data_IF_721043861317
#
_entry.id   IF_721043861317
#
_cell.length_a   1.000
_cell.length_b   1.000
_cell.length_c   1.000
_cell.angle_alpha   90.00
_cell.angle_beta   90.00
_cell.angle_gamma   90.00
#
_symmetry.space_group_name_H-M   'P 1'
#
loop_
_entity.id
_entity.type
_entity.pdbx_description
1 polymer ?
#
# COMPACT_ATOMS: atom_id res chain seq x y z
N UNK A 1 -21.07 53.92 28.37
CA UNK A 1 -20.45 52.53 27.80
C UNK A 1 -20.86 52.06 26.54
N UNK A 2 -20.19 51.54 25.73
CA UNK A 2 -20.46 51.08 24.79
C UNK A 2 -20.97 51.70 23.35
N UNK A 3 -20.08 52.28 22.79
CA UNK A 3 -20.80 53.00 21.21
C UNK A 3 -20.61 52.16 20.16
N UNK A 4 -21.34 52.03 19.26
CA UNK A 4 -21.90 51.45 18.02
C UNK A 4 -20.89 51.29 16.61
N UNK A 5 -20.88 50.56 15.99
CA UNK A 5 -20.91 50.10 14.57
C UNK A 5 -20.82 51.35 13.96
N UNK A 6 -20.10 51.18 12.47
CA UNK A 6 -19.87 51.34 11.29
C UNK A 6 -18.55 51.90 10.46
N UNK A 7 -17.44 51.24 9.42
CA UNK A 7 -18.56 51.45 8.57
C UNK A 7 -17.08 50.48 7.12
N UNK A 8 -17.43 50.15 6.44
CA UNK A 8 -16.81 49.69 5.09
C UNK A 8 -16.45 50.61 3.94
N UNK A 9 -15.30 50.37 3.47
CA UNK A 9 -15.23 50.84 1.89
C UNK A 9 -14.32 52.50 1.64
N UNK A 10 -13.28 52.85 1.12
CA UNK A 10 -13.15 52.57 -0.16
C UNK A 10 -11.79 53.00 -0.39
N UNK A 11 -11.24 52.36 -1.49
CA UNK A 11 -9.67 52.21 -1.94
C UNK A 11 -10.38 53.54 -3.36
N UNK A 12 -9.22 54.92 -3.74
CA UNK A 12 -9.24 55.96 -4.76
C UNK A 12 -8.23 54.91 -5.94
N UNK A 13 -9.34 55.52 -6.89
CA UNK A 13 -8.64 55.03 -8.81
C UNK A 13 -7.51 56.39 -9.26
N UNK A 14 -6.35 56.13 -9.49
CA UNK A 14 -5.73 57.27 -10.18
C UNK A 14 -5.87 57.16 -11.48
N UNK A 15 -5.86 58.29 -12.08
CA UNK A 15 -6.58 58.33 -13.45
C UNK A 15 -5.54 58.44 -14.88
N UNK A 16 -5.75 58.19 -15.60
CA UNK A 16 -5.03 58.24 -17.19
C UNK A 16 -4.65 59.26 -17.41
N UNK A 17 -3.71 59.80 -17.67
CA UNK A 17 -2.82 61.18 -18.55
C UNK A 17 -2.60 60.70 -20.08
N UNK A 18 -2.55 61.48 -21.10
CA UNK A 18 -2.32 61.19 -22.52
C UNK A 18 -1.46 62.98 -22.95
N UNK A 19 -0.36 62.24 -23.65
CA UNK A 19 0.50 63.19 -24.87
C UNK A 19 0.96 64.67 -24.26
N UNK A 20 1.67 64.97 -25.22
CA UNK A 20 1.78 64.85 -26.56
C UNK A 20 3.66 64.48 -27.49
N UNK A 21 3.81 64.65 -28.41
CA UNK A 21 5.10 64.39 -29.83
C UNK A 21 6.03 65.03 -29.49
N UNK A 22 7.33 64.97 -29.53
CA UNK A 22 7.96 65.26 -30.85
C UNK A 22 9.60 64.85 -30.53
N UNK A 23 10.59 64.12 -31.44
CA UNK A 23 11.37 64.30 -32.26
C UNK A 23 12.84 63.46 -31.79
N UNK A 24 13.25 63.00 -32.25
CA UNK A 24 14.99 62.74 -32.81
C UNK A 24 15.68 61.71 -32.41
N UNK A 25 16.47 61.00 -33.49
CA UNK A 25 17.35 60.11 -34.10
C UNK A 25 17.19 58.84 -32.78
N UNK A 26 17.65 57.44 -33.76
CA UNK A 26 17.71 56.07 -33.74
C UNK A 26 17.99 55.84 -32.70
N UNK A 27 17.66 54.81 -31.54
CA UNK A 27 18.39 53.81 -30.57
C UNK A 27 18.28 52.61 -30.91
N UNK A 28 19.79 51.80 -30.59
CA UNK A 28 19.58 50.76 -30.45
C UNK A 28 18.65 49.67 -30.41
N UNK A 29 18.49 48.37 -31.06
CA UNK A 29 17.38 47.74 -30.82
C UNK A 29 17.21 46.83 -29.93
N UNK A 30 16.01 47.14 -29.56
CA UNK A 30 15.14 46.50 -28.16
C UNK A 30 15.74 45.30 -28.59
N UNK A 31 16.10 44.39 -27.78
CA UNK A 31 16.21 43.13 -27.30
C UNK A 31 14.44 42.52 -26.53
N UNK A 32 13.18 42.45 -27.11
CA UNK A 32 12.22 41.66 -26.56
C UNK A 32 12.48 41.10 -25.76
N UNK A 33 11.82 40.64 -24.31
CA UNK A 33 11.49 40.01 -22.96
C UNK A 33 10.66 38.84 -23.23
N UNK A 34 11.28 37.30 -23.16
CA UNK A 34 10.94 36.30 -23.58
C UNK A 34 9.77 36.45 -22.72
N UNK A 35 8.83 35.56 -23.20
CA UNK A 35 7.31 35.63 -22.70
C UNK A 35 7.53 33.97 -21.93
N UNK A 36 6.26 33.95 -21.01
CA UNK A 36 6.15 32.48 -20.18
C UNK A 36 6.05 31.54 -20.51
N UNK A 37 6.20 30.88 -22.01
CA UNK A 37 5.76 29.98 -23.04
C UNK A 37 7.37 29.70 -23.05
N UNK A 38 8.52 30.49 -22.71
CA UNK A 38 9.91 29.80 -22.66
C UNK A 38 10.18 28.52 -21.68
N UNK A 39 9.93 29.41 -20.72
CA UNK A 39 10.07 28.68 -19.41
C UNK A 39 9.40 27.10 -19.05
N UNK A 40 8.46 27.00 -19.99
CA UNK A 40 8.10 25.27 -20.19
C UNK A 40 8.90 24.63 -20.48
N UNK A 41 10.07 24.85 -21.34
CA UNK A 41 10.82 23.88 -22.78
C UNK A 41 12.13 23.61 -21.85
N UNK A 42 12.31 23.16 -20.08
CA UNK A 42 13.48 22.46 -19.34
C UNK A 42 14.19 21.50 -20.07
N UNK A 43 13.86 20.51 -21.70
CA UNK A 43 14.58 20.28 -21.74
C UNK A 43 15.45 20.69 -22.90
N UNK A 44 14.72 21.67 -23.63
CA UNK A 44 15.10 22.79 -24.89
C UNK A 44 16.38 23.23 -24.29
N UNK A 45 15.78 23.80 -23.19
CA UNK A 45 17.41 24.66 -22.61
C UNK A 45 18.82 23.86 -21.97
N UNK A 46 18.05 23.36 -21.74
CA UNK A 46 19.59 22.02 -21.01
C UNK A 46 20.03 21.56 -22.80
N UNK A 47 19.68 21.03 -23.70
CA UNK A 47 20.06 20.53 -24.89
C UNK A 47 21.20 21.98 -24.89
N UNK A 48 20.49 22.94 -25.63
CA UNK A 48 21.35 24.21 -25.97
C UNK A 48 22.51 24.59 -24.89
N UNK A 49 22.43 24.16 -23.75
CA UNK A 49 23.47 24.40 -22.50
C UNK A 49 24.57 23.17 -23.01
N UNK A 50 23.93 22.02 -23.30
CA UNK A 50 25.30 20.98 -23.99
C UNK A 50 26.16 21.35 -25.27
N UNK A 51 25.36 21.55 -26.49
CA UNK A 51 25.26 21.90 -27.38
C UNK A 51 26.11 23.04 -27.74
N UNK A 52 26.12 24.02 -26.70
CA UNK A 52 27.44 25.58 -26.52
C UNK A 52 28.23 24.99 -25.92
N UNK A 53 28.62 24.19 -24.99
CA UNK A 53 29.15 23.49 -23.96
C UNK A 53 30.56 22.59 -25.09
N UNK A 54 30.26 21.48 -25.81
CA UNK A 54 30.58 20.73 -26.70
C UNK A 54 31.46 21.68 -27.71
N UNK A 55 30.43 22.86 -28.34
CA UNK A 55 31.22 23.49 -29.54
C UNK A 55 32.49 24.32 -28.94
N UNK A 56 32.08 25.31 -27.34
CA UNK A 56 33.33 25.65 -27.01
C UNK A 56 34.58 25.18 -26.46
N UNK A 57 34.05 23.87 -26.04
CA UNK A 57 35.28 22.74 -25.54
C UNK A 57 35.25 22.77 -24.16
N UNK A 58 36.22 22.09 -23.36
CA UNK A 58 36.34 22.05 -22.10
C UNK A 58 37.14 23.12 -21.62
N UNK A 59 37.51 24.17 -22.19
CA UNK A 59 37.71 25.66 -21.18
C UNK A 59 37.16 26.17 -20.63
N UNK A 60 36.04 26.81 -21.74
CA UNK A 60 34.90 27.56 -21.37
C UNK A 60 34.32 27.24 -19.87
N UNK A 61 33.63 28.55 -20.19
CA UNK A 61 33.43 28.87 -18.32
C UNK A 61 31.95 28.80 -18.68
N UNK A 62 31.07 29.30 -17.51
CA UNK A 62 29.66 28.93 -17.42
C UNK A 62 29.11 29.95 -18.68
N UNK A 63 29.82 31.27 -18.15
CA UNK A 63 29.14 32.78 -18.42
C UNK A 63 29.40 32.74 -20.24
N UNK A 64 30.24 32.12 -20.74
CA UNK A 64 30.39 31.70 -21.93
C UNK A 64 29.69 30.65 -23.09
N UNK A 65 29.16 29.68 -21.94
CA UNK A 65 28.58 28.61 -22.37
C UNK A 65 27.07 29.04 -22.36
N UNK A 66 26.65 29.71 -21.24
CA UNK A 66 25.24 30.87 -20.90
C UNK A 66 25.06 31.82 -22.50
N UNK A 67 26.22 32.45 -22.47
CA UNK A 67 26.62 33.47 -23.83
C UNK A 67 25.76 32.26 -24.85
N UNK A 68 26.60 32.04 -25.07
CA UNK A 68 26.36 31.24 -26.66
C UNK A 68 25.34 29.86 -26.72
N UNK A 69 24.92 29.57 -25.72
CA UNK A 69 23.74 29.05 -25.47
C UNK A 69 22.17 30.07 -25.29
N UNK A 70 22.47 31.42 -26.03
CA UNK A 70 21.58 32.59 -25.76
C UNK A 70 20.67 32.61 -24.59
N UNK A 71 21.23 32.66 -22.98
CA UNK A 71 20.70 32.37 -21.53
C UNK A 71 20.96 33.79 -21.32
N UNK A 72 20.00 33.83 -20.70
CA UNK A 72 20.44 35.51 -19.90
C UNK A 72 21.87 35.42 -18.51
N UNK A 73 21.59 33.90 -18.49
CA UNK A 73 22.69 34.29 -17.13
C UNK A 73 23.41 33.07 -17.05
N UNK A 74 24.66 32.88 -16.82
CA UNK A 74 25.45 31.26 -16.28
C UNK A 74 24.63 30.81 -15.00
N UNK A 75 23.80 31.60 -14.03
CA UNK A 75 23.07 30.82 -13.13
C UNK A 75 22.21 29.97 -13.88
N UNK A 76 21.34 30.11 -14.70
CA UNK A 76 20.93 29.02 -15.80
C UNK A 76 21.68 27.91 -16.25
N UNK A 77 22.73 27.88 -16.63
CA UNK A 77 24.36 26.91 -16.43
C UNK A 77 24.15 26.05 -15.49
N UNK A 78 24.34 26.72 -14.12
CA UNK A 78 24.43 25.99 -12.73
C UNK A 78 23.20 25.34 -12.09
N UNK A 79 22.21 26.10 -12.56
CA UNK A 79 21.02 25.12 -12.20
C UNK A 79 20.76 24.04 -12.73
N UNK A 80 21.08 23.49 -14.30
CA UNK A 80 20.86 22.54 -15.08
C UNK A 80 22.09 21.62 -14.88
N UNK A 81 23.36 22.04 -14.28
CA UNK A 81 24.46 21.63 -14.72
C UNK A 81 25.73 22.05 -13.16
N UNK A 82 25.19 21.22 -11.42
CA UNK A 82 25.79 21.62 -10.42
C UNK A 82 27.25 21.49 -10.62
N UNK A 83 27.60 21.43 -11.20
CA UNK A 83 29.53 21.44 -11.14
C UNK A 83 30.18 20.90 -12.74
N UNK A 84 31.05 21.86 -13.49
CA UNK A 84 32.06 21.57 -14.77
C UNK A 84 32.45 19.91 -14.91
N UNK A 85 32.13 18.88 -13.91
CA UNK A 85 32.34 17.86 -13.71
C UNK A 85 31.20 17.10 -14.33
N UNK A 86 30.08 17.52 -13.67
CA UNK A 86 29.00 16.94 -14.43
C UNK A 86 28.89 17.09 -15.59
N UNK A 87 28.32 18.39 -16.36
CA UNK A 87 28.48 19.00 -18.11
C UNK A 87 29.57 18.08 -18.33
N UNK A 88 30.68 17.94 -18.00
CA UNK A 88 31.79 17.04 -18.51
C UNK A 88 31.86 15.90 -18.94
N UNK A 89 31.13 15.20 -17.92
CA UNK A 89 30.91 13.41 -17.74
C UNK A 89 29.68 13.76 -18.65
N UNK A 90 28.72 14.36 -19.14
CA UNK A 90 27.66 14.41 -19.77
C UNK A 90 27.87 14.35 -21.01
N UNK A 91 28.51 15.62 -21.56
CA UNK A 91 29.48 15.44 -22.68
C UNK A 91 30.19 14.14 -23.04
N UNK A 92 30.92 13.39 -22.35
CA UNK A 92 31.41 12.44 -22.37
C UNK A 92 30.28 11.00 -22.51
N UNK A 93 28.89 11.67 -22.42
CA UNK A 93 28.01 10.30 -22.38
C UNK A 93 27.38 10.83 -23.27
N UNK A 94 27.46 11.98 -23.99
CA UNK A 94 26.63 12.40 -24.76
C UNK A 94 26.32 11.67 -26.86
N UNK A 95 27.24 10.13 -26.45
CA UNK A 95 26.52 9.58 -28.18
C UNK A 95 25.31 9.08 -27.84
N UNK A 96 24.57 9.00 -26.45
CA UNK A 96 23.45 8.51 -26.15
C UNK A 96 22.48 9.33 -26.06
N UNK A 97 21.42 9.56 -26.42
CA UNK A 97 20.44 10.35 -26.04
C UNK A 97 20.18 10.00 -24.57
N UNK A 98 19.87 11.07 -23.28
CA UNK A 98 19.31 10.61 -22.73
C UNK A 98 17.88 10.07 -22.07
N UNK A 99 17.17 10.86 -23.19
CA UNK A 99 15.91 10.03 -22.99
C UNK A 99 15.64 8.71 -23.46
N UNK A 100 16.44 8.50 -24.65
CA UNK A 100 16.70 6.82 -25.11
C UNK A 100 17.50 5.75 -23.52
N UNK A 101 18.41 6.53 -22.96
CA UNK A 101 19.04 5.56 -21.96
C UNK A 101 18.02 5.06 -21.14
N UNK A 102 17.24 6.39 -20.83
CA UNK A 102 16.07 6.46 -19.61
C UNK A 102 15.28 5.25 -19.92
N UNK A 103 14.49 5.33 -21.20
CA UNK A 103 13.57 4.65 -22.22
C UNK A 103 14.00 3.35 -21.92
N UNK A 104 15.20 3.04 -22.77
CA UNK A 104 15.72 1.64 -22.67
C UNK A 104 16.42 1.29 -21.11
N UNK A 105 17.05 2.23 -20.01
CA UNK A 105 16.83 1.30 -19.05
C UNK A 105 15.59 0.81 -17.82
N UNK A 106 14.28 1.89 -18.42
CA UNK A 106 13.42 1.22 -17.74
C UNK A 106 12.64 0.35 -18.43
N UNK A 107 12.95 -0.25 -19.84
CA UNK A 107 12.75 -1.70 -20.54
C UNK A 107 13.58 -2.50 -20.26
N UNK A 108 14.81 -2.20 -19.90
CA UNK A 108 16.02 -3.27 -19.42
C UNK A 108 15.26 -4.04 -17.97
N UNK A 109 13.81 -3.49 -17.13
CA UNK A 109 14.28 -3.41 -15.67
C UNK A 109 12.22 -4.05 -15.24
N UNK A 110 12.39 -4.73 -14.46
CA UNK A 110 10.80 -4.64 -14.32
C UNK A 110 10.18 -3.91 -14.16
N UNK A 111 8.49 -4.01 -14.50
CA UNK A 111 7.80 -3.01 -14.97
C UNK A 111 7.77 -1.61 -13.73
N UNK A 112 8.23 -2.57 -12.55
CA UNK A 112 7.50 -2.15 -11.06
C UNK A 112 8.44 -1.26 -10.72
N UNK A 113 9.94 -1.23 -11.06
CA UNK A 113 11.25 -0.65 -10.90
C UNK A 113 11.20 0.94 -10.59
N UNK A 114 11.70 1.18 -9.24
CA UNK A 114 11.60 2.29 -8.77
C UNK A 114 12.40 3.78 -9.64
N UNK A 115 12.26 4.74 -9.34
CA UNK A 115 12.69 6.14 -10.24
C UNK A 115 14.09 5.90 -9.93
N UNK A 116 14.41 5.38 -9.00
CA UNK A 116 15.76 5.60 -8.23
C UNK A 116 16.28 4.20 -8.84
N UNK A 117 16.04 3.02 -9.16
CA UNK A 117 16.63 1.66 -9.63
C UNK A 117 17.01 2.12 -11.58
N UNK A 118 15.60 2.57 -11.97
CA UNK A 118 15.46 2.99 -13.47
C UNK A 118 16.83 4.57 -14.05
N UNK A 119 16.87 5.30 -12.54
CA UNK A 119 18.22 6.33 -12.98
C UNK A 119 19.56 5.85 -12.49
N UNK A 120 19.71 4.86 -11.94
CA UNK A 120 21.10 4.19 -11.59
C UNK A 120 21.26 2.93 -12.64
N UNK A 121 20.28 2.19 -13.24
CA UNK A 121 20.57 1.21 -14.11
C UNK A 121 20.90 2.73 -15.51
N UNK A 122 20.51 3.48 -15.90
CA UNK A 122 20.71 4.11 -16.88
C UNK A 122 22.35 5.67 -16.67
N UNK A 123 22.85 4.85 -15.52
CA UNK A 123 23.68 5.56 -15.32
C UNK A 123 23.83 6.73 -14.15
N UNK A 124 22.73 7.24 -13.78
CA UNK A 124 22.46 8.17 -13.53
C UNK A 124 22.65 8.68 -11.87
N UNK A 125 23.10 9.50 -10.80
CA UNK A 125 23.16 9.04 -9.28
C UNK A 125 22.08 9.81 -8.68
N UNK A 126 21.05 9.91 -9.75
CA UNK A 126 19.52 10.79 -8.93
C UNK A 126 18.12 10.78 -9.93
N UNK A 127 17.06 10.20 -9.32
CA UNK A 127 16.46 9.70 -10.31
C UNK A 127 15.94 11.27 -10.61
N UNK A 128 16.26 12.36 -10.05
CA UNK A 128 15.00 13.54 -10.13
C UNK A 128 15.62 13.97 -11.83
N UNK A 129 16.50 13.17 -12.16
CA UNK A 129 17.38 13.07 -13.85
C UNK A 129 15.81 12.54 -14.53
N UNK A 130 14.76 11.49 -14.22
CA UNK A 130 13.87 11.41 -14.64
C UNK A 130 12.54 12.48 -14.76
N UNK A 131 12.63 13.59 -13.84
CA UNK A 131 11.48 14.57 -13.59
C UNK A 131 12.09 15.83 -14.85
N UNK A 132 13.36 15.73 -15.02
CA UNK A 132 13.94 16.66 -15.97
C UNK A 132 13.35 16.01 -17.31
N UNK A 133 13.63 15.37 -17.93
CA UNK A 133 12.85 14.89 -18.96
C UNK A 133 11.22 14.35 -19.46
N UNK A 134 10.79 13.72 -18.24
CA UNK A 134 9.48 13.15 -18.63
C UNK A 134 8.58 13.60 -17.85
N UNK A 135 8.88 15.14 -16.61
CA UNK A 135 8.20 15.33 -15.97
C UNK A 135 7.59 14.40 -14.42
N UNK A 136 7.88 12.95 -14.74
CA UNK A 136 7.83 12.48 -14.06
C UNK A 136 7.60 10.56 -14.31
N UNK A 137 7.85 9.71 -13.40
CA UNK A 137 7.89 8.33 -13.44
C UNK A 137 7.02 7.88 -14.04
N UNK A 138 5.55 8.19 -14.18
CA UNK A 138 4.55 7.84 -15.12
C UNK A 138 4.69 7.85 -16.51
N UNK A 139 5.44 9.05 -16.61
CA UNK A 139 5.18 9.66 -18.10
C UNK A 139 6.51 8.84 -18.89
N UNK A 140 7.39 8.30 -18.06
CA UNK A 140 8.37 7.52 -18.74
C UNK A 140 8.50 6.12 -18.82
N UNK A 141 7.54 5.70 -17.63
CA UNK A 141 6.77 3.85 -17.98
C UNK A 141 5.74 3.77 -19.14
N UNK A 142 5.08 5.41 -19.34
CA UNK A 142 4.26 5.28 -20.81
C UNK A 142 4.95 5.01 -21.83
N UNK A 143 5.56 6.13 -22.14
CA UNK A 143 7.03 6.30 -23.34
C UNK A 143 7.84 5.07 -23.12
N UNK A 144 8.64 4.21 -22.59
CA UNK A 144 8.92 3.17 -22.45
C UNK A 144 7.84 1.74 -22.80
N UNK A 145 6.66 2.23 -22.86
CA UNK A 145 5.86 1.08 -22.75
C UNK A 145 5.95 -0.22 -21.55
N UNK A 146 5.87 -0.10 -20.55
CA UNK A 146 6.50 -0.42 -19.22
C UNK A 146 5.56 -0.39 -18.31
N UNK A 147 4.13 0.36 -18.52
CA UNK A 147 3.31 0.84 -17.50
C UNK A 147 2.19 -0.43 -17.71
N UNK A 148 2.19 -0.50 -16.40
CA UNK A 148 1.18 -1.83 -15.84
C UNK A 148 -0.04 -1.68 -14.54
N UNK A 149 -0.75 -0.71 -14.87
CA UNK A 149 -2.05 -0.33 -13.65
C UNK A 149 -3.30 -0.49 -14.81
N UNK A 150 -4.43 -0.60 -14.19
CA UNK A 150 -5.29 -0.16 -14.61
C UNK A 150 -6.35 0.57 -14.28
N UNK A 151 -5.46 2.10 -13.86
CA UNK A 151 -6.12 3.22 -13.60
C UNK A 151 -7.34 3.45 -14.59
N UNK A 152 -6.98 3.64 -15.89
CA UNK A 152 -8.51 4.15 -16.86
C UNK A 152 -9.51 3.20 -16.68
N UNK A 153 -9.39 1.96 -16.42
CA UNK A 153 -10.28 1.04 -16.28
C UNK A 153 -11.20 1.47 -14.85
N UNK A 154 -10.52 1.70 -13.71
CA UNK A 154 -10.60 1.96 -12.42
C UNK A 154 -11.64 3.29 -12.32
N UNK A 155 -10.80 4.59 -13.24
CA UNK A 155 -11.72 5.82 -13.10
C UNK A 155 -12.88 5.81 -13.83
N UNK A 156 -13.37 4.87 -14.53
CA UNK A 156 -14.95 4.60 -15.06
C UNK A 156 -15.55 3.85 -14.38
N UNK A 157 -14.98 2.72 -13.55
CA UNK A 157 -15.64 1.95 -12.50
C UNK A 157 -15.99 2.19 -11.16
N UNK A 158 -14.73 2.99 -10.42
CA UNK A 158 -15.10 3.54 -9.00
C UNK A 158 -14.53 4.96 -9.58
N UNK A 159 -15.14 5.60 -9.84
CA UNK A 159 -14.87 6.88 -9.56
C UNK A 159 -13.86 7.48 -8.47
N UNK A 160 -14.54 7.21 -7.52
CA UNK A 160 -14.19 7.56 -6.11
C UNK A 160 -12.99 7.20 -5.66
N UNK A 161 -12.07 6.38 -6.34
CA UNK A 161 -10.49 5.43 -6.41
C UNK A 161 -9.56 6.26 -6.47
N UNK A 162 -8.76 6.86 -6.08
CA UNK A 162 -8.04 8.15 -6.60
C UNK A 162 -6.76 7.06 -6.19
N UNK A 163 -5.95 7.22 -7.38
CA UNK A 163 -4.47 6.67 -7.40
C UNK A 163 -3.21 7.88 -7.50
N UNK A 164 -2.23 7.50 -6.63
CA UNK A 164 -1.17 8.44 -6.53
C UNK A 164 -0.53 8.18 -7.07
N UNK A 165 0.46 9.31 -7.69
CA UNK A 165 1.73 8.84 -8.60
C UNK A 165 2.81 7.79 -8.48
N UNK A 166 2.91 7.62 -6.92
CA UNK A 166 3.19 6.13 -6.54
C UNK A 166 2.59 4.82 -6.87
N UNK A 167 1.36 4.99 -6.95
CA UNK A 167 0.49 3.70 -7.13
C UNK A 167 0.93 3.19 -8.47
N UNK A 168 0.66 4.25 -9.59
CA UNK A 168 0.57 4.55 -10.84
C UNK A 168 1.89 3.59 -10.84
N UNK A 169 3.31 4.81 -10.73
CA UNK A 169 4.52 4.49 -11.10
C UNK A 169 4.92 2.65 -10.48
N UNK A 170 4.09 2.17 -9.30
CA UNK A 170 4.34 0.97 -8.83
C UNK A 170 3.89 -0.24 -9.69
N UNK A 171 2.76 -0.01 -10.84
CA UNK A 171 1.52 -0.72 -11.34
C UNK A 171 0.47 -1.26 -10.52
N UNK A 172 0.62 -0.79 -9.59
CA UNK A 172 -0.83 -0.92 -8.39
C UNK A 172 -2.38 -1.27 -9.17
N UNK A 173 -2.76 -2.18 -8.90
CA UNK A 173 -4.07 -2.48 -9.49
C UNK A 173 -5.18 -2.90 -8.94
N UNK A 174 -6.17 -2.02 -9.05
CA UNK A 174 -7.56 -2.60 -8.63
C UNK A 174 -8.66 -3.31 -8.35
N UNK A 175 -9.17 -3.94 -7.71
CA UNK A 175 -10.29 -5.30 -8.69
C UNK A 175 -11.47 -4.35 -9.18
N UNK A 176 -11.95 -4.90 -10.05
CA UNK A 176 -13.19 -4.26 -10.41
C UNK A 176 -14.09 -4.85 -9.74
N UNK A 177 -14.51 -6.47 -9.45
CA UNK A 177 -14.83 -7.25 -9.06
C UNK A 177 -15.08 -7.54 -7.56
N UNK A 178 -15.44 -8.58 -6.57
CA UNK A 178 -15.70 -8.71 -5.45
C UNK A 178 -15.14 -10.20 -5.65
N UNK A 179 -14.15 -11.04 -5.68
CA UNK A 179 -13.55 -12.43 -5.98
C UNK A 179 -13.44 -12.34 -4.63
N UNK A 180 -13.36 -14.20 -4.42
CA UNK A 180 -13.16 -14.61 -2.92
C UNK A 180 -11.71 -14.30 -2.69
N UNK A 181 -10.96 -14.44 -3.43
CA UNK A 181 -9.11 -13.74 -2.89
C UNK A 181 -9.64 -12.52 -2.36
N UNK A 182 -10.21 -11.17 -2.93
CA UNK A 182 -10.93 -9.88 -2.29
C UNK A 182 -11.87 -10.15 -0.84
N UNK A 183 -12.50 -11.08 -1.14
CA UNK A 183 -13.43 -11.24 0.27
C UNK A 183 -12.52 -11.82 1.32
N UNK A 184 -11.85 -12.77 0.92
CA UNK A 184 -10.25 -13.82 1.95
C UNK A 184 -9.58 -12.19 2.35
N UNK A 185 -9.29 -11.41 2.01
CA UNK A 185 -8.02 -10.38 2.54
C UNK A 185 -8.85 -9.18 3.08
N UNK A 186 -10.28 -8.80 2.42
CA UNK A 186 -10.81 -7.88 4.00
C UNK A 186 -11.47 -8.73 4.81
N UNK A 187 -11.72 -9.93 5.02
CA UNK A 187 -11.37 -10.83 6.29
C UNK A 187 -10.04 -10.69 7.11
N UNK A 188 -9.03 -10.98 6.60
CA UNK A 188 -8.30 -10.06 7.48
C UNK A 188 -7.95 -8.89 8.00
N UNK A 189 -8.70 -8.04 7.30
CA UNK A 189 -8.63 -6.47 6.93
C UNK A 189 -9.61 -6.02 8.48
N UNK A 190 -10.96 -6.83 8.47
CA UNK A 190 -11.99 -7.18 9.85
C UNK A 190 -11.38 -7.23 10.95
N UNK A 191 -10.41 -8.70 11.14
CA UNK A 191 -9.66 -8.80 12.04
C UNK A 191 -8.38 -7.99 12.37
N UNK A 192 -7.39 -8.35 11.93
CA UNK A 192 -6.13 -7.21 12.16
C UNK A 192 -5.60 -6.04 11.64
N UNK A 193 -6.37 -5.94 10.83
CA UNK A 193 -5.94 -4.73 9.70
C UNK A 193 -6.61 -3.37 10.62
N UNK A 194 -5.57 -2.03 10.24
CA UNK A 194 -5.96 -1.18 10.74
C UNK A 194 -5.70 -0.37 9.45
N UNK A 195 -6.34 1.10 8.83
CA UNK A 195 -6.21 2.00 8.23
C UNK A 195 -6.31 3.21 9.48
N UNK A 196 -5.08 3.45 9.84
CA UNK A 196 -4.89 5.06 10.44
C UNK A 196 -5.79 6.06 9.96
N UNK A 197 -6.60 7.31 10.76
CA UNK A 197 -7.02 8.67 10.03
C UNK A 197 -5.88 9.14 10.52
N UNK A 198 -4.94 9.44 9.73
CA UNK A 198 -3.59 10.23 8.83
C UNK A 198 -4.07 11.63 8.36
N UNK A 199 -4.31 12.89 9.35
CA UNK A 199 -4.66 14.33 8.60
C UNK A 199 -3.74 14.34 7.43
N UNK A 200 -2.56 14.27 6.92
CA UNK A 200 -1.56 14.05 6.31
C UNK A 200 -0.99 13.03 5.20
N UNK A 201 -1.99 13.41 4.15
CA UNK A 201 -1.33 12.54 2.72
C UNK A 201 -1.32 11.48 2.44
N UNK A 202 -1.10 10.83 3.78
CA UNK A 202 -0.17 9.34 3.75
C UNK A 202 -1.28 8.28 4.07
N UNK A 203 -2.27 8.23 2.96
CA UNK A 203 -3.31 6.57 3.40
C UNK A 203 -2.10 5.52 3.28
N UNK A 204 -2.40 5.08 4.26
CA UNK A 204 -1.57 3.45 4.67
C UNK A 204 -2.29 2.72 5.11
N UNK A 205 -2.19 1.28 4.66
CA UNK A 205 -3.33 0.66 5.44
C UNK A 205 -2.32 -0.75 6.05
N UNK A 206 -2.47 -1.31 6.93
CA UNK A 206 -1.69 -1.59 7.81
C UNK A 206 -2.18 -3.71 8.16
N UNK A 207 -1.55 -4.44 8.21
CA UNK A 207 -1.95 -5.47 8.63
C UNK A 207 -0.71 -6.22 9.78
N UNK A 208 -0.75 -6.72 10.80
CA UNK A 208 0.49 -7.20 11.98
C UNK A 208 -0.28 -8.48 12.50
N UNK A 209 0.52 -9.25 12.76
CA UNK A 209 0.25 -10.45 13.91
C UNK A 209 1.97 -10.78 14.89
N UNK A 210 1.38 -11.98 15.56
CA UNK A 210 2.04 -12.28 16.66
C UNK A 210 3.37 -13.07 15.42
N UNK A 211 4.77 -12.54 15.66
CA UNK A 211 5.90 -12.70 15.33
C UNK A 211 6.65 -13.68 15.43
N UNK A 212 5.81 -14.72 16.18
CA UNK A 212 6.22 -16.23 16.64
C UNK A 212 5.58 -17.48 15.88
N UNK A 213 4.07 -16.96 15.84
CA UNK A 213 3.22 -18.02 15.42
C UNK A 213 2.81 -17.38 14.14
N UNK A 214 2.97 -16.29 13.45
CA UNK A 214 1.96 -15.96 12.21
C UNK A 214 3.13 -15.52 10.92
N UNK A 215 4.93 -15.46 11.21
CA UNK A 215 5.92 -14.68 10.33
C UNK A 215 5.27 -15.43 8.97
N UNK A 216 5.12 -16.83 9.26
CA UNK A 216 4.72 -17.83 7.41
C UNK A 216 3.23 -17.42 7.19
N UNK A 217 2.49 -17.27 7.84
CA UNK A 217 1.14 -16.83 6.98
C UNK A 217 1.63 -15.67 6.20
N UNK A 218 2.05 -14.36 7.35
CA UNK A 218 2.42 -13.42 6.13
C UNK A 218 3.40 -13.32 4.83
N UNK A 219 4.80 -14.42 5.42
CA UNK A 219 5.54 -14.44 4.05
C UNK A 219 5.12 -15.03 3.07
N UNK A 220 4.38 -15.86 2.83
CA UNK A 220 4.00 -17.19 2.29
C UNK A 220 2.52 -16.70 1.34
N UNK A 221 1.66 -16.31 2.30
CA UNK A 221 0.37 -16.30 2.27
C UNK A 221 -0.43 -14.85 1.50
N UNK A 222 -0.11 -14.00 2.60
CA UNK A 222 -0.26 -12.50 2.51
C UNK A 222 0.65 -11.83 1.37
N UNK A 223 1.33 -11.95 1.23
CA UNK A 223 2.44 -11.74 0.67
C UNK A 223 2.04 -11.68 -1.01
N UNK A 224 1.50 -13.36 -1.07
CA UNK A 224 1.27 -14.06 -2.51
C UNK A 224 0.13 -13.36 -2.71
N UNK A 225 -0.86 -12.96 -1.88
CA UNK A 225 -2.73 -12.60 -2.06
C UNK A 225 -2.30 -11.16 -2.54
N UNK A 226 -1.60 -10.37 -1.69
CA UNK A 226 -1.33 -8.39 -1.88
C UNK A 226 -0.81 -8.59 -3.31
N UNK A 227 -0.20 -9.57 -3.95
CA UNK A 227 0.81 -9.58 -5.44
C UNK A 227 -0.55 -10.13 -6.45
N UNK A 228 -1.08 -10.76 -5.85
CA UNK A 228 -2.25 -11.37 -6.98
C UNK A 228 -3.14 -10.51 -6.62
N UNK A 229 -3.84 -10.23 -5.84
CA UNK A 229 -5.43 -8.38 -5.60
C UNK A 229 -4.87 -7.18 -6.44
N UNK A 230 -3.62 -6.80 -5.61
CA UNK A 230 -3.40 -5.65 -5.82
C UNK A 230 -1.76 -5.12 -7.04
N UNK A 231 -1.48 -6.12 -7.39
CA UNK A 231 -0.09 -5.87 -7.89
C UNK A 231 1.07 -5.42 -7.04
N UNK A 232 0.75 -5.30 -5.93
CA UNK A 232 1.92 -5.16 -4.85
C UNK A 232 3.04 -6.17 -4.35
N UNK A 233 3.88 -5.64 -4.27
CA UNK A 233 4.96 -6.51 -3.57
C UNK A 233 5.50 -5.97 -2.09
N UNK A 234 4.69 -6.61 -0.97
CA UNK A 234 5.00 -6.33 0.52
C UNK A 234 6.09 -6.41 0.78
N UNK A 235 6.58 -4.98 1.71
CA UNK A 235 7.95 -5.07 2.40
C UNK A 235 7.34 -5.41 3.87
N UNK A 236 7.43 -6.58 3.92
CA UNK A 236 7.20 -7.69 5.19
C UNK A 236 8.18 -7.33 6.26
N UNK A 237 8.02 -6.88 7.48
CA UNK A 237 9.17 -7.32 8.44
C UNK A 237 8.44 -7.05 10.11
N UNK A 238 9.62 -7.39 11.05
CA UNK A 238 9.11 -6.50 12.01
C UNK A 238 8.62 -5.19 12.27
N UNK A 239 7.76 -5.16 13.10
CA UNK A 239 7.29 -3.67 13.72
C UNK A 239 7.58 -3.74 14.99
N UNK A 240 7.08 -2.37 15.55
CA UNK A 240 7.82 -1.83 16.63
C UNK A 240 8.48 -2.39 17.85
N UNK A 241 9.58 -2.32 18.36
CA UNK A 241 10.59 -2.91 19.19
C UNK A 241 10.74 -4.48 18.80
N UNK A 242 10.27 -5.39 17.67
CA UNK A 242 10.46 -6.57 17.49
C UNK A 242 9.31 -7.12 18.11
N UNK A 243 8.08 -6.90 18.33
CA UNK A 243 6.75 -7.53 18.74
C UNK A 243 5.73 -7.81 18.27
N UNK A 244 5.70 -7.52 16.53
CA UNK A 244 4.71 -7.66 15.46
C UNK A 244 5.33 -8.02 14.41
N UNK A 245 5.00 -8.79 13.54
CA UNK A 245 5.27 -9.19 12.41
C UNK A 245 4.30 -9.03 11.25
N UNK A 246 4.72 -7.86 10.29
CA UNK A 246 3.98 -7.91 9.13
C UNK A 246 4.08 -6.29 8.04
N UNK A 247 3.68 -5.69 7.95
CA UNK A 247 3.67 -4.53 7.03
C UNK A 247 2.65 -3.49 7.00
N UNK A 248 3.18 -2.34 6.31
CA UNK A 248 2.32 -0.91 6.35
C UNK A 248 2.60 -0.19 4.66
N UNK A 249 1.45 -0.58 3.97
CA UNK A 249 1.76 -0.06 2.87
C UNK A 249 0.88 0.97 2.74
N UNK A 250 1.80 1.95 1.93
CA UNK A 250 1.19 3.13 1.67
C UNK A 250 0.99 3.27 0.16
N UNK A 251 -0.69 3.20 -0.07
CA UNK A 251 -1.24 3.10 -1.21
C UNK A 251 -2.57 3.74 -1.19
N UNK A 252 -2.82 5.32 -1.56
CA UNK A 252 -4.24 5.88 -1.84
C UNK A 252 -5.23 4.94 -2.59
N UNK A 253 -4.78 4.43 -3.76
CA UNK A 253 -6.29 3.08 -4.56
C UNK A 253 -5.99 2.14 -3.30
N UNK A 254 -5.41 1.50 -3.09
CA UNK A 254 -5.74 0.49 -2.16
C UNK A 254 -6.99 0.59 -0.94
N UNK A 255 -6.18 2.46 -0.59
CA UNK A 255 -7.17 2.51 0.73
C UNK A 255 -8.38 2.90 0.39
N UNK A 256 -8.38 3.83 -0.92
CA UNK A 256 -9.42 4.22 -1.32
C UNK A 256 -10.91 3.41 -1.74
N UNK A 257 -10.37 2.13 -2.26
CA UNK A 257 -10.87 0.88 -2.46
C UNK A 257 -11.49 0.13 -1.27
N UNK A 258 -10.79 0.42 -0.04
CA UNK A 258 -11.43 -0.29 0.71
C UNK A 258 -12.28 0.19 1.53
N UNK A 259 -11.90 1.76 1.71
CA UNK A 259 -12.94 2.25 2.68
C UNK A 259 -14.41 3.04 1.71
N UNK A 260 -13.84 3.76 -0.01
CA UNK A 260 -14.91 4.40 -0.61
C UNK A 260 -15.86 3.42 -1.49
N UNK A 261 -15.49 2.70 -1.82
CA UNK A 261 -15.84 1.04 -2.39
C UNK A 261 -16.40 0.08 -1.65
N UNK A 262 -15.93 -0.73 -0.48
CA UNK A 262 -16.13 -1.57 -0.11
C UNK A 262 -16.58 -1.27 1.36
N UNK A 263 -16.41 0.11 2.08
CA UNK A 263 -16.80 0.88 2.91
C UNK A 263 -16.38 -0.04 3.83
N UNK A 264 -14.95 -0.25 4.63
CA UNK A 264 -14.58 -0.46 5.59
C UNK A 264 -14.37 0.87 6.41
N UNK A 265 -14.29 0.79 7.79
CA UNK A 265 -14.35 2.49 8.67
C UNK A 265 -12.36 2.38 8.37
N UNK A 266 -12.55 4.04 8.87
CA UNK A 266 -11.08 4.45 8.98
C UNK A 266 -10.76 4.67 10.31
N UNK A 267 -9.67 4.45 11.28
CA UNK A 267 -9.43 4.48 12.31
C UNK A 267 -10.25 3.87 13.89
N UNK A 268 -10.43 4.18 14.51
CA UNK A 268 -10.74 3.52 15.66
C UNK A 268 -12.44 2.48 15.01
N UNK A 269 -11.81 1.26 14.78
CA UNK A 269 -13.08 0.20 14.09
C UNK A 269 -13.49 -0.70 15.34
N UNK A 270 -12.92 -1.50 16.58
CA UNK A 270 -13.42 -2.42 17.21
C UNK A 270 -15.00 -2.51 17.39
N UNK A 271 -15.58 -1.60 17.74
CA UNK A 271 -17.10 -1.53 18.31
C UNK A 271 -17.88 -1.20 17.00
N UNK A 272 -17.89 -0.74 15.56
CA UNK A 272 -17.99 -0.34 14.71
C UNK A 272 -17.72 -1.15 13.26
N UNK A 273 -16.91 -2.02 13.07
CA UNK A 273 -16.02 -3.16 12.32
C UNK A 273 -17.68 -3.81 11.80
N UNK A 274 -18.07 -4.15 10.69
CA UNK A 274 -18.99 -5.31 10.07
C UNK A 274 -18.64 -6.18 9.21
N UNK A 275 -19.18 -6.87 8.45
CA UNK A 275 -18.37 -7.26 7.08
C UNK A 275 -19.53 -6.35 5.96
N UNK A 276 -19.33 -5.96 5.19
CA UNK A 276 -19.68 -4.92 4.54
C UNK A 276 -20.78 -5.37 3.32
N UNK A 277 -21.68 -4.48 3.07
CA UNK A 277 -23.10 -4.98 2.36
C UNK A 277 -23.16 -5.83 1.01
N UNK A 278 -21.41 -5.08 -0.06
CA UNK A 278 -21.14 -6.06 -0.59
C UNK A 278 -20.62 -7.31 -0.54
N UNK A 279 -20.01 -7.69 0.41
CA UNK A 279 -19.48 -8.82 0.94
C UNK A 279 -20.92 -10.23 1.40
N UNK A 280 -21.34 -9.07 2.50
CA UNK A 280 -23.10 -9.80 2.48
C UNK A 280 -23.88 -9.93 1.84
N UNK A 281 -23.78 -9.45 0.77
CA UNK A 281 -24.42 -9.96 -0.35
C UNK A 281 -24.07 -10.68 -1.67
N UNK A 282 -22.57 -10.84 -1.89
CA UNK A 282 -22.00 -12.22 -2.36
C UNK A 282 -22.60 -12.97 -2.52
N UNK A 283 -22.46 -14.28 -3.33
CA UNK A 283 -22.69 -15.84 -2.83
C UNK A 283 -21.82 -16.17 -1.98
N UNK A 284 -22.11 -17.28 -1.64
CA UNK A 284 -21.91 -18.13 -0.34
C UNK A 284 -19.59 -18.30 -0.45
N UNK A 285 -19.20 -18.46 -1.74
CA UNK A 285 -18.36 -18.77 -1.91
C UNK A 285 -17.40 -17.24 -1.27
N UNK A 286 -18.05 -16.50 -1.70
CA UNK A 286 -17.42 -14.52 -1.40
C UNK A 286 -18.02 -14.80 0.49
N UNK A 287 -18.83 -15.15 0.97
CA UNK A 287 -19.09 -15.03 2.32
C UNK A 287 -18.28 -15.75 3.06
N UNK A 288 -17.89 -16.87 2.54
CA UNK A 288 -16.84 -18.51 2.89
C UNK A 288 -15.62 -17.47 2.73
N UNK A 289 -15.70 -16.90 1.84
CA UNK A 289 -13.55 -16.28 2.24
C UNK A 289 -13.38 -15.37 2.80
N UNK A 290 -14.39 -14.47 3.64
CA UNK A 290 -14.13 -13.44 4.51
C UNK A 290 -13.79 -13.94 5.60
N UNK A 291 -15.44 -15.02 5.90
CA UNK A 291 -15.03 -15.81 7.18
C UNK A 291 -13.83 -16.66 7.42
N UNK A 292 -13.43 -17.13 6.08
CA UNK A 292 -11.59 -17.61 6.35
C UNK A 292 -10.98 -16.95 7.05
N UNK A 293 -10.86 -15.79 6.08
CA UNK A 293 -9.90 -14.50 6.25
C UNK A 293 -10.38 -14.22 7.84
N UNK A 294 -11.70 -13.90 8.52
CA UNK A 294 -11.45 -13.04 9.92
C UNK A 294 -10.97 -14.77 10.41
N UNK A 295 -10.94 -15.58 10.42
CA UNK A 295 -10.61 -16.90 10.79
C UNK A 295 -9.38 -17.37 11.19
N UNK A 296 -8.63 -16.54 10.23
CA UNK A 296 -7.16 -16.44 10.11
C UNK A 296 -6.39 -15.56 10.93
N UNK A 297 -7.26 -14.35 11.40
CA UNK A 297 -6.66 -13.23 12.31
C UNK A 297 -7.22 -13.64 13.47
N UNK A 298 -8.40 -13.80 13.62
CA UNK A 298 -9.37 -13.18 15.64
C UNK A 298 -9.64 -14.64 15.95
N UNK A 299 -9.65 -15.95 15.09
CA UNK A 299 -10.38 -16.95 15.56
C UNK A 299 -9.39 -17.64 16.10
N UNK A 300 -10.01 -18.62 17.08
CA UNK A 300 -8.72 -19.09 17.75
C UNK A 300 -9.32 -21.30 17.89
N UNK A 301 -8.47 -21.73 17.23
CA UNK A 301 -8.87 -23.13 17.28
C UNK A 301 -8.01 -23.69 18.56
N UNK A 302 -8.79 -24.24 19.38
CA UNK A 302 -8.32 -24.41 20.80
C UNK A 302 -9.15 -26.40 20.94
N UNK A 303 -8.64 -26.81 22.07
CA UNK A 303 -8.46 -27.85 22.06
C UNK A 303 -8.82 -27.84 23.56
N UNK A 304 -9.89 -29.04 24.23
CA UNK A 304 -10.48 -28.73 25.63
C UNK A 304 -10.05 -30.11 26.13
N UNK A 305 -9.85 -29.95 27.29
CA UNK A 305 -10.07 -31.46 28.17
C UNK A 305 -11.34 -32.41 27.98
N UNK A 306 -12.58 -31.56 28.23
CA UNK A 306 -13.72 -32.06 28.28
C UNK A 306 -14.21 -33.11 29.20
N UNK A 307 -14.38 -34.06 29.28
CA UNK A 307 -13.99 -35.14 30.16
C UNK A 307 -12.77 -35.83 30.23
N UNK A 308 -12.00 -36.18 29.25
CA UNK A 308 -10.45 -36.66 29.29
C UNK A 308 -9.37 -36.02 30.22
N UNK A 309 -8.46 -36.48 29.96
CA UNK A 309 -7.24 -35.95 31.24
C UNK A 309 -6.24 -35.12 29.53
N UNK A 310 -6.82 -35.39 28.70
CA UNK A 310 -6.18 -34.59 27.43
C UNK A 310 -7.19 -33.75 26.85
N UNK A 311 -6.32 -32.93 25.91
CA UNK A 311 -6.96 -31.73 25.17
C UNK A 311 -7.45 -32.22 23.97
N UNK A 312 -8.22 -33.31 23.90
CA UNK A 312 -9.13 -34.17 22.72
C UNK A 312 -10.53 -32.97 21.85
N UNK A 313 -10.77 -32.27 22.83
CA UNK A 313 -12.27 -31.70 22.15
C UNK A 313 -11.94 -30.34 21.94
N UNK A 314 -12.19 -30.49 20.56
CA UNK A 314 -11.97 -29.44 19.65
C UNK A 314 -13.45 -27.72 20.10
N UNK A 315 -12.98 -26.75 19.84
CA UNK A 315 -13.51 -25.73 20.14
C UNK A 315 -12.67 -24.52 19.16
N UNK A 316 -13.78 -23.85 18.43
CA UNK A 316 -13.52 -22.79 17.32
C UNK A 316 -14.27 -21.66 18.04
N UNK A 317 -13.61 -20.33 17.65
CA UNK A 317 -13.98 -19.40 18.86
C UNK A 317 -13.45 -18.08 18.28
N UNK A 318 -14.25 -17.22 17.72
CA UNK A 318 -13.68 -15.76 17.48
C UNK A 318 -14.60 -14.96 18.78
N UNK A 319 -13.70 -13.68 19.27
CA UNK A 319 -14.51 -12.40 19.84
C UNK A 319 -14.39 -11.53 19.01
N UNK A 320 -15.34 -10.27 19.23
CA UNK A 320 -15.71 -8.67 18.79
C UNK A 320 -16.18 -8.10 19.51
N UNK A 321 -15.53 -6.81 19.75
CA UNK A 321 -16.38 -5.52 20.47
C UNK A 321 -17.40 -5.15 19.65
N UNK A 322 -17.74 -5.21 18.42
CA UNK A 322 -18.85 -5.41 17.44
C UNK A 322 -20.14 -6.30 17.33
N UNK A 323 -21.26 -6.20 17.96
CA UNK A 323 -22.28 -7.07 17.90
C UNK A 323 -22.79 -7.28 16.48
N UNK A 324 -22.90 -6.38 15.79
CA UNK A 324 -22.87 -6.61 14.27
C UNK A 324 -22.51 -7.34 13.64
N UNK A 325 -21.06 -7.72 13.86
CA UNK A 325 -19.63 -8.56 13.04
C UNK A 325 -20.48 -9.95 13.51
N UNK A 326 -20.86 -10.04 14.98
CA UNK A 326 -21.03 -11.36 15.44
C UNK A 326 -22.08 -12.08 15.31
N UNK A 327 -23.07 -11.24 15.01
CA UNK A 327 -24.38 -11.93 14.34
C UNK A 327 -24.09 -11.88 12.33
N UNK A 328 -23.43 -10.98 12.03
CA UNK A 328 -23.21 -11.22 10.62
C UNK A 328 -22.21 -12.50 10.51
N UNK A 329 -21.34 -12.56 11.05
CA UNK A 329 -20.68 -14.41 11.70
C UNK A 329 -21.76 -15.73 11.50
N UNK A 330 -22.25 -15.24 12.68
CA UNK A 330 -23.34 -16.45 13.00
C UNK A 330 -24.58 -16.54 11.56
N UNK A 331 -24.84 -15.80 11.07
CA UNK A 331 -25.73 -15.65 10.15
C UNK A 331 -24.88 -16.58 8.73
N UNK A 332 -23.94 -16.16 8.86
CA UNK A 332 -22.74 -16.50 7.30
C UNK A 332 -22.51 -18.47 7.75
N UNK A 333 -22.28 -17.95 9.00
CA UNK A 333 -21.80 -19.71 9.60
C UNK A 333 -23.38 -20.79 9.65
N UNK A 334 -24.54 -20.61 9.69
CA UNK A 334 -25.76 -21.09 9.64
C UNK A 334 -25.89 -21.64 8.02
N UNK A 335 -25.87 -20.36 7.58
CA UNK A 335 -25.60 -20.69 6.09
C UNK A 335 -24.55 -21.93 5.45
N UNK A 336 -23.47 -21.94 5.99
CA UNK A 336 -22.16 -22.82 5.62
C UNK A 336 -22.77 -24.11 6.31
N UNK A 337 -24.03 -24.68 7.25
CA UNK A 337 -24.31 -25.59 7.79
C UNK A 337 -23.20 -25.74 8.88
N UNK A 338 -23.14 -24.58 9.70
CA UNK A 338 -22.27 -24.93 10.99
C UNK A 338 -23.68 -24.41 12.07
N UNK A 339 -22.65 -24.60 13.63
CA UNK A 339 -23.92 -24.51 14.63
C UNK A 339 -23.16 -23.45 15.57
N UNK A 340 -23.11 -22.30 14.62
CA UNK A 340 -22.81 -21.09 15.90
C UNK A 340 -23.29 -20.92 17.11
N UNK A 341 -22.70 -20.90 18.07
CA UNK A 341 -23.48 -19.76 19.66
C UNK A 341 -22.47 -18.39 19.72
N UNK A 342 -23.77 -17.38 19.63
CA UNK A 342 -23.16 -16.12 19.90
C UNK A 342 -23.27 -15.79 21.62
N UNK A 343 -22.33 -15.91 21.89
CA UNK A 343 -22.52 -15.44 23.57
C UNK A 343 -22.10 -13.76 24.16
N UNK A 344 -22.10 -13.06 24.71
CA UNK A 344 -21.70 -12.26 25.15
C UNK A 344 -21.51 -11.84 26.96
N UNK A 345 -20.01 -11.14 27.23
CA UNK A 345 -19.63 -10.98 28.67
C UNK A 345 -18.93 -9.71 28.75
N UNK A 346 -19.14 -9.18 29.76
CA UNK A 346 -18.32 -8.19 30.08
C UNK A 346 -17.00 -8.26 30.60
N UNK A 347 -16.12 -7.90 30.04
CA UNK A 347 -14.76 -7.71 30.24
C UNK A 347 -14.20 -6.70 31.10
N UNK A 348 -13.31 -6.85 32.13
CA UNK A 348 -12.35 -6.25 32.94
C UNK A 348 -11.93 -4.14 32.46
N UNK A 349 -13.29 -3.90 31.88
CA UNK A 349 -13.32 -1.96 32.39
C UNK A 349 -14.52 -1.87 31.37
N UNK A 350 -15.36 -2.57 31.59
CA UNK A 350 -16.93 -2.30 31.22
C UNK A 350 -17.37 -2.47 29.88
N UNK A 351 -16.16 -3.10 28.77
CA UNK A 351 -17.11 -3.38 27.66
C UNK A 351 -17.33 -4.79 27.21
N UNK A 352 -18.66 -4.78 26.09
CA UNK A 352 -19.66 -5.63 25.72
C UNK A 352 -18.11 -6.42 24.88
N UNK A 353 -17.97 -8.07 25.45
CA UNK A 353 -17.56 -8.75 24.14
C UNK A 353 -18.52 -9.88 24.04
N UNK A 354 -18.50 -9.68 22.55
CA UNK A 354 -19.24 -11.13 21.38
C UNK A 354 -18.48 -12.00 21.11
N UNK A 355 -18.98 -13.12 21.71
CA UNK A 355 -17.80 -14.55 21.47
C UNK A 355 -18.96 -15.42 20.25
N UNK A 356 -18.50 -15.83 19.32
CA UNK A 356 -19.02 -16.79 18.19
C UNK A 356 -18.43 -17.71 18.54
N UNK A 357 -19.04 -19.17 18.74
CA UNK A 357 -18.02 -20.39 19.78
C UNK A 357 -19.13 -21.68 18.30
N UNK A 358 -17.82 -22.37 18.08
CA UNK A 358 -18.73 -23.65 17.81
C UNK A 358 -17.90 -24.72 18.23
N UNK A 359 -18.19 -25.88 18.69
CA UNK A 359 -17.39 -26.80 19.75
C UNK A 359 -18.23 -28.32 19.12
N UNK A 360 -17.08 -29.33 19.02
CA UNK A 360 -17.39 -30.67 18.82
C UNK A 360 -16.11 -30.61 17.51
N UNK A 361 -16.21 -32.29 17.74
CA UNK A 361 -15.49 -32.51 16.10
C UNK A 361 -16.24 -32.60 14.56
N UNK A 362 -17.16 -32.85 15.16
CA UNK A 362 -18.24 -32.67 13.57
C UNK A 362 -18.30 -31.21 12.83
N UNK A 363 -18.14 -30.48 14.39
CA UNK A 363 -18.29 -29.10 14.06
C UNK A 363 -16.87 -28.85 13.49
N UNK A 364 -15.54 -29.00 13.90
CA UNK A 364 -14.50 -28.28 13.28
C UNK A 364 -13.97 -29.27 11.71
N UNK A 365 -14.65 -30.73 11.56
CA UNK A 365 -14.64 -31.31 10.45
C UNK A 365 -15.12 -30.56 8.98
N UNK A 366 -16.50 -30.09 9.58
CA UNK A 366 -17.15 -29.06 8.32
C UNK A 366 -16.96 -27.95 8.27
N UNK A 367 -16.10 -27.02 9.73
CA UNK A 367 -15.28 -26.26 9.25
C UNK A 367 -13.93 -26.13 8.13
N UNK A 368 -13.19 -27.39 8.46
CA UNK A 368 -12.35 -27.50 7.51
C UNK A 368 -12.92 -28.18 6.53
N UNK A 369 -14.37 -28.84 5.91
CA UNK A 369 -13.99 -29.23 4.46
C UNK A 369 -15.20 -27.46 3.82
N UNK A 370 -15.75 -27.27 4.56
CA UNK A 370 -16.72 -25.80 3.89
C UNK A 370 -15.44 -24.83 3.63
N UNK A 371 -14.88 -23.97 5.06
CA UNK A 371 -14.34 -22.98 4.68
C UNK A 371 -12.23 -23.00 4.76
N UNK A 372 -12.61 -24.35 5.53
CA UNK A 372 -10.72 -24.02 5.55
C UNK A 372 -10.11 -23.13 6.15
N UNK A 373 -8.45 -23.24 6.50
CA UNK A 373 -8.13 -22.15 7.17
C UNK A 373 -6.54 -22.09 6.39
N UNK A 374 -6.03 -20.78 6.09
CA UNK A 374 -4.42 -20.70 5.62
C UNK A 374 -3.46 -20.20 6.53
N UNK A 375 -3.67 -19.57 7.95
CA UNK A 375 -2.69 -19.22 8.69
C UNK A 375 -2.14 -20.72 9.04
N UNK A 376 -0.89 -20.93 9.18
CA UNK A 376 -0.49 -22.32 9.29
C UNK A 376 -0.69 -22.38 11.02
N UNK A 377 -0.75 -21.29 12.07
CA UNK A 377 -0.71 -21.27 13.17
C UNK A 377 -1.83 -22.23 13.57
N UNK A 378 -3.18 -22.66 13.11
CA UNK A 378 -4.43 -22.73 13.17
C UNK A 378 -4.32 -24.12 12.43
N UNK A 379 -3.81 -24.36 11.11
CA UNK A 379 -3.40 -25.62 10.37
C UNK A 379 -2.70 -26.71 11.00
N UNK A 380 -1.74 -26.12 11.93
CA UNK A 380 -0.64 -27.02 12.88
C UNK A 380 -1.30 -27.61 13.96
N UNK A 381 -2.22 -26.72 14.22
CA UNK A 381 -3.03 -27.43 15.83
C UNK A 381 -4.21 -28.52 14.65
N UNK A 382 -4.89 -28.08 13.44
CA UNK A 382 -5.83 -29.66 13.63
C UNK A 382 -5.21 -30.42 12.66
N UNK A 383 -4.10 -30.53 12.23
CA UNK A 383 -3.33 -31.41 12.13
C UNK A 383 -2.64 -32.21 13.00
N UNK A 384 -1.96 -31.42 13.85
CA UNK A 384 -1.82 -32.66 15.26
C UNK A 384 -3.20 -33.44 15.74
N UNK A 385 -4.42 -32.75 16.34
CA UNK A 385 -5.47 -32.93 16.34
C UNK A 385 -6.06 -34.35 15.35
N UNK A 386 -6.03 -34.19 14.03
CA UNK A 386 -6.40 -35.00 13.38
C UNK A 386 -5.24 -36.39 12.98
N UNK A 387 -4.23 -36.20 13.10
CA UNK A 387 -3.16 -37.41 13.50
C UNK A 387 -3.16 -38.01 14.57
N UNK A 388 -3.53 -37.32 16.06
CA UNK A 388 -2.96 -38.07 17.12
C UNK A 388 -4.16 -37.61 17.72
N UNK A 389 -5.17 -37.63 17.54
CA UNK A 389 -6.77 -37.42 18.52
C UNK A 389 -6.61 -36.47 19.58
N UNK A 390 -5.50 -35.33 19.45
CA UNK A 390 -5.66 -34.42 20.80
C UNK A 390 -4.89 -33.49 20.17
N UNK A 391 -4.68 -32.28 20.41
CA UNK A 391 -3.20 -31.04 20.44
C UNK A 391 -3.35 -30.79 21.99
N UNK A 392 -1.48 -30.92 21.99
CA UNK A 392 -1.30 -30.03 23.68
C UNK A 392 -1.58 -28.88 23.71
N UNK A 393 -1.81 -28.23 24.96
CA UNK A 393 -2.23 -26.98 25.20
C UNK A 393 -0.82 -26.19 24.91
N UNK A 394 -0.64 -24.88 25.12
CA UNK A 394 0.45 -23.67 24.82
C UNK A 394 1.46 -24.13 23.86
N UNK A 395 1.55 -25.22 22.83
CA UNK A 395 2.47 -25.15 22.20
C UNK A 395 2.43 -24.46 21.09
N UNK A 396 3.78 -23.76 21.01
CA UNK A 396 4.25 -23.16 19.49
C UNK A 396 4.00 -23.63 18.35
N UNK A 397 4.08 -22.91 17.39
CA UNK A 397 4.37 -23.46 15.86
C UNK A 397 5.02 -24.31 15.67
N UNK A 398 6.39 -24.22 16.25
CA UNK A 398 7.88 -25.28 15.85
C UNK A 398 7.51 -26.32 16.98
N UNK A 399 6.88 -26.36 18.24
CA UNK A 399 6.55 -27.72 18.30
C UNK A 399 5.64 -28.35 17.64
N UNK A 400 4.28 -28.16 17.20
CA UNK A 400 3.58 -28.50 16.66
C UNK A 400 3.96 -29.03 14.96
N UNK A 401 4.94 -28.64 14.98
CA UNK A 401 5.56 -29.29 13.19
C UNK A 401 6.30 -30.26 13.84
N UNK A 402 7.47 -30.34 14.69
CA UNK A 402 8.18 -31.42 15.23
C UNK A 402 7.10 -32.50 15.77
N UNK A 403 6.06 -32.18 16.50
CA UNK A 403 5.27 -33.33 16.29
C UNK A 403 4.60 -34.06 15.80
N UNK A 404 4.07 -33.47 14.68
CA UNK A 404 3.55 -33.86 13.15
C UNK A 404 4.99 -34.85 12.26
N UNK A 405 6.23 -34.25 12.50
CA UNK A 405 7.16 -34.69 11.84
C UNK A 405 7.63 -36.41 12.97
N UNK A 406 7.24 -36.41 14.33
CA UNK A 406 7.49 -38.12 14.82
C UNK A 406 8.96 -37.27 16.30
N UNK A 407 9.31 -35.67 15.88
CA UNK A 407 10.72 -35.69 16.51
C UNK A 407 10.39 -34.76 18.26
N UNK A 408 9.15 -34.97 18.80
CA UNK A 408 8.76 -34.66 19.88
C UNK A 408 7.38 -35.47 19.83
N UNK A 409 7.10 -36.71 21.86
CA UNK A 409 6.15 -36.93 22.00
C UNK A 409 5.07 -35.98 22.04
N UNK A 410 3.42 -36.29 21.48
CA UNK A 410 2.76 -35.30 22.41
C UNK A 410 2.43 -35.54 23.73
N UNK A 411 2.59 -36.80 24.41
CA UNK A 411 2.05 -37.26 25.77
C UNK A 411 3.38 -36.59 26.73
N UNK A 412 4.59 -36.21 26.48
CA UNK A 412 6.16 -35.76 26.75
C UNK A 412 5.72 -34.26 27.53
N UNK A 413 4.34 -33.87 27.08
CA UNK A 413 3.76 -32.35 26.82
C UNK A 413 2.92 -32.35 28.28
N UNK A 414 2.25 -33.25 28.58
CA UNK A 414 1.28 -33.51 30.09
C UNK A 414 2.45 -33.86 31.01
N UNK A 415 2.63 -32.62 31.80
CA UNK A 415 3.63 -33.02 33.10
C UNK A 415 3.39 -34.38 33.69
N UNK A 416 4.11 -35.01 34.41
CA UNK A 416 3.85 -36.37 35.06
C UNK A 416 2.62 -36.53 36.06
N UNK A 417 2.49 -35.18 36.21
CA UNK A 417 0.68 -35.52 37.26
C UNK A 417 -0.14 -35.53 36.25
N UNK A 418 -0.32 -36.14 35.00
CA UNK A 418 -1.56 -36.77 34.39
C UNK A 418 -1.14 -37.92 33.95
N UNK A 419 -0.08 -38.36 33.81
CA UNK A 419 -0.24 -40.30 33.01
C UNK A 419 -0.97 -41.07 34.48
#
# INVERSE_FOLDING_TARGET
MAGEKKTARDRPMRSVSVSPAMTGAPQEGYFEEPTYSDMNNGAFTRQKILDAAIRLGKKANNQEIAEFAGLKSRRTVNYYFHSKKDLFFEIGTAFENPVEKLINAAKALPPKASAREIAEKAGYKSHKIINCYFASIRALKEASETFESNVDEISKVYPEVAFSEQDVSRGVQIPTEITPAVAEEIGWHIGDGSMPNNSTQHRTYQLSGDKSEEKEFYDLYVRKAFKKIYNTDLKIGYKSRKRAYGFTLSSKAVTDYKTKVIGLPIGEKSRTITIPPRIMNGDINIKRAVVRGIADTDFSFMFGKAHKKIHYYPRISGSTASPKLAYQLKTILTQLGLKPNVTHQIRKKKFLEYSVRMCGEAQLEKWMNKIGINNPKHMTKYLVWKKFGFCPPKTNIKQRKQLLMGLLDPYSLYGEKNA
#
